data_IF_495754017756
#
_entry.id   IF_495754017756
#
_cell.length_a   1.000
_cell.length_b   1.000
_cell.length_c   1.000
_cell.angle_alpha   90.00
_cell.angle_beta   90.00
_cell.angle_gamma   90.00
#
_symmetry.space_group_name_H-M   'P 1'
#
loop_
_entity.id
_entity.type
_entity.pdbx_description
1 polymer ?
#
# COMPACT_ATOMS: atom_id res chain seq x y z
N UNK A 1 -4.01 12.91 12.59
CA UNK A 1 -2.34 12.13 11.84
C UNK A 1 -3.18 11.23 11.20
N UNK A 2 -1.96 10.86 9.94
CA UNK A 2 -2.64 9.45 9.03
C UNK A 2 -2.56 8.89 10.28
N UNK A 3 -3.22 7.60 10.40
CA UNK A 3 -3.21 6.37 10.94
C UNK A 3 -2.01 5.57 10.73
N UNK A 4 -1.20 4.68 11.40
CA UNK A 4 -0.85 3.69 10.60
C UNK A 4 -1.60 2.57 10.19
N UNK A 5 -2.40 2.55 9.70
CA UNK A 5 -3.55 1.28 9.77
C UNK A 5 -3.80 1.63 7.86
N UNK A 6 -3.00 2.24 7.47
CA UNK A 6 -2.97 1.54 6.08
C UNK A 6 -1.54 2.08 5.30
N UNK A 7 -0.02 1.05 5.38
CA UNK A 7 0.56 1.46 4.83
C UNK A 7 1.33 2.13 3.73
N UNK A 8 0.73 2.03 2.79
CA UNK A 8 0.29 2.63 1.49
C UNK A 8 0.14 3.68 1.27
N UNK A 9 -0.90 4.25 2.33
CA UNK A 9 -1.49 5.82 2.03
C UNK A 9 -0.25 6.60 3.14
N UNK A 10 0.82 5.61 3.70
CA UNK A 10 1.70 6.16 4.81
C UNK A 10 2.55 7.12 3.18
N UNK A 11 3.24 5.72 2.86
CA UNK A 11 4.40 5.90 1.57
C UNK A 11 3.72 7.30 0.49
N UNK A 12 2.21 6.92 0.15
CA UNK A 12 1.31 8.47 -0.55
C UNK A 12 1.75 9.31 -0.16
N UNK A 13 1.65 9.79 1.06
CA UNK A 13 1.85 10.67 1.77
C UNK A 13 3.20 11.85 1.88
N UNK A 14 4.33 10.14 1.80
CA UNK A 14 5.71 10.76 1.95
C UNK A 14 5.49 11.00 0.64
N UNK A 15 5.76 10.39 -1.01
CA UNK A 15 5.94 10.66 -1.38
C UNK A 15 5.68 11.79 -2.56
N UNK A 16 4.02 12.27 -1.87
CA UNK A 16 3.55 13.77 -2.51
C UNK A 16 3.99 14.47 -1.69
N UNK A 17 4.76 14.63 -0.27
CA UNK A 17 5.76 16.04 -0.55
C UNK A 17 7.14 16.20 -0.86
N UNK A 18 7.22 15.17 -1.41
CA UNK A 18 8.68 15.35 -2.49
C UNK A 18 8.61 15.37 -4.08
N UNK A 19 7.52 14.80 -4.14
CA UNK A 19 7.13 14.82 -5.69
C UNK A 19 7.17 16.26 -6.00
N UNK A 20 7.89 16.44 -7.08
CA UNK A 20 7.58 18.24 -7.72
C UNK A 20 6.39 18.82 -8.60
N UNK A 21 5.65 17.15 -9.53
CA UNK A 21 4.21 17.41 -9.63
C UNK A 21 3.37 17.97 -8.84
N UNK A 22 3.43 16.32 -7.10
CA UNK A 22 2.38 16.69 -6.50
C UNK A 22 2.77 18.12 -5.73
N UNK A 23 3.89 18.85 -5.47
CA UNK A 23 4.18 20.15 -5.02
C UNK A 23 3.34 21.20 -5.95
N UNK A 24 3.66 21.10 -7.06
CA UNK A 24 3.18 22.39 -7.95
C UNK A 24 1.58 22.14 -8.11
N UNK A 25 1.08 20.75 -8.07
CA UNK A 25 -0.81 20.97 -8.09
C UNK A 25 -0.85 21.63 -6.65
N UNK A 26 -0.10 21.05 -5.58
CA UNK A 26 -0.63 21.35 -4.30
C UNK A 26 -0.02 23.19 -3.98
N UNK A 27 0.80 23.81 -4.92
CA UNK A 27 0.85 25.01 -4.47
C UNK A 27 -0.16 26.30 -5.13
N UNK A 28 -0.53 25.19 -6.23
CA UNK A 28 -1.56 26.41 -7.27
C UNK A 28 -2.92 26.99 -6.04
N UNK A 29 -2.76 28.36 -6.72
CA UNK A 29 -3.85 29.22 -6.20
C UNK A 29 -5.32 28.79 -6.04
N UNK A 30 -5.72 28.25 -6.74
CA UNK A 30 -7.08 26.84 -5.86
C UNK A 30 -6.39 25.17 -5.95
N UNK A 31 -5.46 24.90 -6.41
CA UNK A 31 -5.11 23.46 -6.17
C UNK A 31 -4.70 23.45 -4.50
N UNK A 32 -6.07 23.02 -3.79
CA UNK A 32 -5.79 22.39 -2.78
C UNK A 32 -4.76 21.64 -2.51
N UNK A 33 -4.80 20.72 -1.19
CA UNK A 33 -4.37 19.31 -0.62
C UNK A 33 -4.84 18.52 -1.83
N UNK A 34 -4.11 17.53 -2.62
CA UNK A 34 -4.95 16.48 -3.00
C UNK A 34 -5.77 15.31 -2.06
N UNK A 35 -6.87 14.96 -2.43
CA UNK A 35 -7.43 13.92 -1.05
C UNK A 35 -6.59 12.77 -1.42
N UNK A 36 -6.23 12.10 -0.14
CA UNK A 36 -5.49 11.50 -0.27
C UNK A 36 -5.81 9.96 -0.56
N UNK A 37 -6.80 9.61 -1.05
CA UNK A 37 -7.17 8.44 -2.12
C UNK A 37 -7.38 8.82 -3.16
N UNK A 38 -6.65 10.23 -3.55
CA UNK A 38 -6.13 10.62 -5.32
C UNK A 38 -4.66 10.04 -5.41
N UNK A 39 -3.98 10.86 -4.17
CA UNK A 39 -2.66 10.66 -3.90
C UNK A 39 -2.21 9.59 -3.74
N UNK A 40 -3.19 8.13 -3.21
CA UNK A 40 -2.68 7.06 -3.40
C UNK A 40 -2.77 6.35 -4.95
N UNK A 41 -3.94 6.65 -5.39
CA UNK A 41 -4.06 5.94 -6.54
C UNK A 41 -3.40 6.39 -7.81
N UNK A 42 -2.25 8.10 -7.92
CA UNK A 42 -1.72 8.78 -7.97
C UNK A 42 0.10 7.54 -7.92
N UNK A 43 0.51 7.38 -6.47
CA UNK A 43 1.61 6.99 -5.92
C UNK A 43 1.23 5.38 -6.68
N UNK A 44 0.32 4.68 -6.56
CA UNK A 44 0.21 3.51 -6.99
C UNK A 44 0.47 3.04 -8.46
N UNK A 45 0.11 4.42 -9.10
CA UNK A 45 0.55 4.27 -10.90
C UNK A 45 1.79 4.37 -11.03
N UNK A 46 2.67 5.33 -10.33
CA UNK A 46 3.93 5.28 -10.38
C UNK A 46 4.74 4.08 -9.95
N UNK A 47 4.44 3.27 -8.88
CA UNK A 47 5.11 2.70 -7.82
C UNK A 47 4.41 1.40 -7.41
N UNK A 48 5.25 0.36 -7.10
CA UNK A 48 4.50 -0.94 -6.78
C UNK A 48 5.24 -1.31 -5.46
N UNK A 49 4.48 -1.07 -4.20
CA UNK A 49 5.17 -1.06 -3.00
C UNK A 49 5.33 -2.51 -2.75
N UNK A 50 4.60 -3.30 -2.96
CA UNK A 50 5.12 -5.04 -3.05
C UNK A 50 4.92 -5.61 -4.27
N UNK A 51 6.47 -5.73 -4.81
CA UNK A 51 6.57 -6.29 -6.09
C UNK A 51 6.35 -7.99 -5.50
N UNK A 52 6.45 -8.74 -6.66
CA UNK A 52 6.57 -10.25 -7.15
C UNK A 52 7.65 -10.79 -6.36
N UNK A 53 7.41 -11.72 -5.52
CA UNK A 53 8.29 -12.67 -4.39
C UNK A 53 8.46 -11.72 -3.18
N UNK A 54 7.97 -10.49 -3.08
CA UNK A 54 7.50 -9.39 -1.37
C UNK A 54 7.43 -10.37 -0.56
N UNK A 55 7.89 -10.56 0.80
CA UNK A 55 7.40 -11.03 2.01
C UNK A 55 6.12 -9.89 2.55
N UNK A 56 5.17 -10.47 2.25
CA UNK A 56 3.83 -9.25 3.31
C UNK A 56 2.97 -9.97 4.39
N UNK A 57 2.47 -8.93 4.86
CA UNK A 57 1.36 -9.54 6.36
C UNK A 57 -0.09 -8.73 5.70
N UNK A 58 -0.68 -9.62 5.48
CA UNK A 58 -1.99 -9.92 5.25
C UNK A 58 -3.21 -9.86 5.98
N UNK A 59 -4.55 -8.94 6.47
CA UNK A 59 -4.82 -9.22 7.25
C UNK A 59 -5.97 -10.23 7.41
N UNK A 60 -6.27 -11.06 8.27
CA UNK A 60 -6.84 -12.34 9.09
C UNK A 60 -8.30 -12.18 8.41
N UNK A 61 -8.60 -13.38 7.95
CA UNK A 61 -10.17 -13.24 7.68
C UNK A 61 -11.32 -13.21 9.22
N UNK A 62 -10.62 -13.06 10.10
CA UNK A 62 -11.43 -12.47 11.60
C UNK A 62 -11.38 -11.21 11.50
N UNK A 63 -10.58 -10.37 10.73
CA UNK A 63 -10.79 -9.05 10.68
C UNK A 63 -9.56 -8.67 11.77
N UNK A 64 -8.82 -9.33 12.53
CA UNK A 64 -8.24 -9.45 14.03
C UNK A 64 -6.82 -9.85 13.79
N UNK A 65 -5.99 -8.99 13.51
CA UNK A 65 -4.08 -9.53 13.20
C UNK A 65 -3.94 -9.69 11.59
N UNK A 66 -2.60 -10.26 11.62
CA UNK A 66 -2.30 -10.48 10.48
C UNK A 66 -0.86 -11.49 10.32
N UNK A 67 -1.37 -11.88 8.90
CA UNK A 67 -0.27 -13.63 8.64
C UNK A 67 0.07 -13.10 7.26
N UNK A 68 1.23 -13.83 7.61
CA UNK A 68 2.54 -14.02 6.57
C UNK A 68 2.20 -14.21 5.15
N UNK A 69 2.67 -13.81 4.40
CA UNK A 69 2.08 -14.54 2.48
C UNK A 69 3.12 -14.13 1.83
N UNK A 70 3.52 -14.27 0.55
CA UNK A 70 4.36 -14.10 -0.16
C UNK A 70 3.15 -13.59 -1.45
N UNK A 71 3.85 -12.36 -2.62
CA UNK A 71 3.40 -11.40 -3.31
C UNK A 71 3.40 -12.72 -4.62
N UNK A 72 2.78 -12.92 -5.31
CA UNK A 72 2.61 -13.72 -6.54
C UNK A 72 2.86 -12.39 -7.64
N UNK A 73 1.83 -11.77 -8.22
CA UNK A 73 1.83 -10.76 -8.73
C UNK A 73 1.02 -9.86 -8.60
N UNK A 74 0.71 -8.31 -8.90
CA UNK A 74 0.06 -7.30 -9.09
C UNK A 74 -1.22 -7.46 -10.34
N UNK A 75 -2.37 -7.54 -9.90
CA UNK A 75 -3.42 -8.31 -10.35
C UNK A 75 -4.39 -6.76 -10.58
N UNK A 76 -4.37 -5.67 -9.98
CA UNK A 76 -4.46 -3.99 -10.10
C UNK A 76 -3.56 -2.98 -9.69
N UNK A 77 -4.16 -1.91 -9.91
CA UNK A 77 -3.27 -0.66 -9.42
C UNK A 77 -2.84 -0.68 -7.99
N UNK A 78 -4.06 -1.35 -7.27
CA UNK A 78 -4.44 -1.54 -5.63
C UNK A 78 -4.48 -2.69 -5.17
N UNK A 79 -4.17 -3.57 -6.08
CA UNK A 79 -4.42 -5.16 -5.78
C UNK A 79 -3.34 -6.01 -6.26
N UNK A 80 -3.05 -7.26 -5.06
CA UNK A 80 -2.04 -8.37 -5.44
C UNK A 80 -3.01 -9.53 -4.99
N UNK A 81 -2.16 -10.26 -5.40
CA UNK A 81 -2.63 -11.68 -5.53
C UNK A 81 -1.01 -12.20 -4.38
N UNK A 82 -1.50 -12.68 -3.16
CA UNK A 82 -0.72 -13.04 -2.19
C UNK A 82 -0.98 -14.85 -1.91
N UNK A 83 -0.23 -15.74 -1.80
CA UNK A 83 0.26 -17.14 -1.37
C UNK A 83 0.67 -17.38 0.44
N UNK A 84 -0.56 -17.70 0.90
CA UNK A 84 0.30 -18.19 2.45
C UNK A 84 0.88 -19.49 1.94
N UNK A 85 1.43 -19.87 3.47
CA UNK A 85 2.34 -20.84 3.43
C UNK A 85 1.41 -22.28 3.58
N UNK A 86 -0.02 -22.44 3.29
CA UNK A 86 -0.37 -23.83 2.69
C UNK A 86 -1.07 -24.12 1.47
N UNK A 87 -0.22 -22.75 0.78
CA UNK A 87 -0.18 -22.73 -0.71
C UNK A 87 -1.96 -21.96 -1.46
N UNK A 88 -2.60 -21.73 -0.20
CA UNK A 88 -3.87 -20.85 -0.72
C UNK A 88 -3.37 -19.73 -1.46
N UNK A 89 -4.22 -19.26 -2.45
CA UNK A 89 -4.01 -17.73 -2.92
C UNK A 89 -5.24 -17.06 -2.83
N UNK A 90 -5.14 -15.78 -2.60
CA UNK A 90 -6.24 -14.69 -2.57
C UNK A 90 -5.73 -13.72 -2.80
N UNK A 91 -6.86 -12.84 -3.37
CA UNK A 91 -6.70 -11.32 -3.73
C UNK A 91 -6.68 -10.32 -2.94
N UNK A 92 -5.87 -9.38 -2.60
CA UNK A 92 -6.02 -8.25 -1.19
C UNK A 92 -5.42 -7.11 -1.78
N UNK A 93 -6.55 -6.37 -1.36
CA UNK A 93 -6.00 -4.85 -1.48
C UNK A 93 -4.63 -3.79 -0.47
N UNK A 94 -4.40 -2.90 -0.94
CA UNK A 94 -3.43 -2.12 -0.19
C UNK A 94 -3.99 -1.76 1.59
N UNK A 95 -5.16 -1.73 1.17
CA UNK A 95 -5.52 -1.38 2.96
C UNK A 95 -5.04 -2.89 3.72
N UNK A 96 -5.44 -4.58 2.96
CA UNK A 96 -5.36 -5.51 3.40
C UNK A 96 -3.64 -6.03 3.64
N UNK A 97 -2.83 -5.46 3.39
CA UNK A 97 -1.23 -5.73 3.11
C UNK A 97 -0.26 -4.38 3.77
N UNK A 98 0.46 -5.28 4.58
CA UNK A 98 1.75 -4.36 4.94
C UNK A 98 3.17 -4.95 4.71
N UNK A 99 4.22 -4.50 4.76
CA UNK A 99 5.32 -5.33 4.49
C UNK A 99 5.61 -6.43 6.02
N UNK A 100 5.90 -7.93 5.22
CA UNK A 100 6.69 -8.40 6.68
C UNK A 100 7.42 -7.51 7.32
N UNK A 101 6.79 -7.95 9.07
CA UNK A 101 8.16 -7.50 9.90
C UNK A 101 8.19 -8.48 10.41
N UNK A 102 9.48 -9.34 10.42
CA UNK A 102 9.73 -9.95 11.94
C UNK A 102 10.14 -9.34 12.69
N UNK A 103 9.23 -9.80 13.73
CA UNK A 103 9.32 -8.78 15.00
C UNK A 103 10.26 -10.02 15.61
N UNK A 104 11.01 -9.06 16.36
CA UNK A 104 12.22 -9.47 16.86
C UNK A 104 11.87 -10.35 17.50
N UNK A 105 12.42 -11.58 17.81
CA UNK A 105 12.42 -13.03 18.70
C UNK A 105 13.15 -12.77 20.52
#
# INVERSE_FOLDING_TARGET
MPTEANYVAGLALRWARVDPMEQWINDAPKGGTTPLAETIGEYLGAHNPFPDGAQVEVVRRDGEGWEPATVIDRTAVDEWTVEFHDGEQVWRDHHELRPYSPEAG
#
